data_IF_193273007852
#
_entry.id   IF_193273007852
#
_cell.length_a   1.000
_cell.length_b   1.000
_cell.length_c   1.000
_cell.angle_alpha   90.00
_cell.angle_beta   90.00
_cell.angle_gamma   90.00
#
_symmetry.space_group_name_H-M   'P 1'
#
loop_
_entity.id
_entity.type
_entity.pdbx_description
1 polymer ?
#
# COMPACT_ATOMS: atom_id res chain seq x y z
N UNK A 1 3.11 -42.17 50.61
CA UNK A 1 4.08 -41.46 48.62
C UNK A 1 2.85 -42.16 48.28
N UNK A 2 2.39 -41.95 47.49
CA UNK A 2 2.43 -40.30 46.83
C UNK A 2 0.89 -40.04 46.30
N UNK A 3 0.22 -38.87 46.25
CA UNK A 3 -0.89 -38.60 46.33
C UNK A 3 -1.46 -38.02 45.00
N UNK A 4 -2.15 -38.30 44.33
CA UNK A 4 -2.60 -37.88 42.81
C UNK A 4 -2.50 -36.64 42.62
N UNK A 5 -2.13 -36.62 41.08
CA UNK A 5 -1.72 -34.58 40.74
C UNK A 5 -3.51 -34.09 39.98
N UNK A 6 -3.92 -33.30 40.87
CA UNK A 6 -5.06 -32.37 40.25
C UNK A 6 -4.72 -31.90 39.06
N UNK A 7 -5.46 -32.25 37.99
CA UNK A 7 -5.56 -31.42 36.64
C UNK A 7 -6.42 -30.19 36.88
N UNK A 8 -6.12 -29.08 37.30
CA UNK A 8 -6.55 -27.95 37.64
C UNK A 8 -6.46 -27.32 36.24
N UNK A 9 -7.52 -27.39 36.43
CA UNK A 9 -8.51 -26.43 35.12
C UNK A 9 -7.73 -24.95 34.72
N UNK A 10 -7.26 -24.77 33.58
CA UNK A 10 -6.89 -23.63 32.94
C UNK A 10 -8.01 -22.29 33.58
N UNK A 11 -7.27 -21.18 34.45
CA UNK A 11 -8.50 -19.73 34.84
C UNK A 11 -8.17 -19.53 33.76
N UNK A 12 -9.48 -18.97 33.16
CA UNK A 12 -9.56 -17.89 31.89
C UNK A 12 -9.09 -16.20 31.83
N UNK A 13 -8.13 -16.66 31.89
CA UNK A 13 -6.94 -15.34 32.35
C UNK A 13 -6.11 -14.79 30.99
N UNK A 14 -7.50 -14.18 29.69
CA UNK A 14 -7.18 -13.16 29.15
C UNK A 14 -8.47 -13.03 28.14
N UNK A 15 -9.75 -12.61 28.71
CA UNK A 15 -10.58 -11.71 27.88
C UNK A 15 -10.40 -10.71 28.09
N UNK A 16 -10.12 -9.90 28.47
CA UNK A 16 -9.33 -8.77 29.27
C UNK A 16 -8.65 -7.55 28.32
N UNK A 17 -8.56 -8.33 26.76
CA UNK A 17 -7.89 -7.00 26.00
C UNK A 17 -8.09 -6.80 24.72
N UNK A 18 -9.81 -7.46 24.59
CA UNK A 18 -10.49 -7.76 23.36
C UNK A 18 -11.55 -6.46 23.09
N UNK A 19 -11.28 -5.33 23.36
CA UNK A 19 -12.30 -4.31 23.12
C UNK A 19 -12.14 -4.10 22.04
N UNK A 20 -13.36 -3.24 21.26
CA UNK A 20 -12.84 -2.60 20.06
C UNK A 20 -12.04 -1.56 19.56
N UNK A 21 -12.16 -0.73 20.91
CA UNK A 21 -11.03 0.41 20.99
C UNK A 21 -9.69 0.09 20.58
N UNK A 22 -9.63 -1.36 21.05
CA UNK A 22 -8.19 -1.63 21.07
C UNK A 22 -7.37 -2.06 19.87
N UNK A 23 -8.34 -1.93 18.77
CA UNK A 23 -7.93 -2.33 17.12
C UNK A 23 -7.61 -0.95 16.67
N UNK A 24 -6.12 -1.15 15.58
CA UNK A 24 -5.79 0.38 15.30
C UNK A 24 -6.66 0.49 14.04
N UNK A 25 -7.80 1.20 13.88
CA UNK A 25 -8.44 1.29 12.80
C UNK A 25 -7.59 1.96 11.85
N UNK A 26 -7.41 1.22 10.68
CA UNK A 26 -6.90 1.38 9.31
C UNK A 26 -7.52 2.71 8.66
N UNK A 27 -6.77 3.36 8.83
CA UNK A 27 -7.40 4.89 7.68
C UNK A 27 -7.11 4.74 6.34
N UNK A 28 -8.13 4.26 6.14
CA UNK A 28 -8.71 3.96 4.91
C UNK A 28 -8.75 5.27 3.56
N UNK A 29 -8.17 6.37 4.10
CA UNK A 29 -7.81 7.47 2.98
C UNK A 29 -6.53 7.10 2.31
N UNK A 30 -4.73 6.92 3.32
CA UNK A 30 -4.20 6.59 2.72
C UNK A 30 -3.92 5.26 1.26
N UNK A 31 -4.42 4.34 1.66
CA UNK A 31 -4.45 2.91 0.84
C UNK A 31 -5.36 3.67 -1.21
N UNK A 32 -6.50 4.05 -0.55
CA UNK A 32 -7.07 5.00 -1.51
C UNK A 32 -5.93 5.85 -2.16
N UNK A 33 -5.53 6.64 -1.43
CA UNK A 33 -4.06 7.46 -2.10
C UNK A 33 -3.57 7.08 -2.73
N UNK A 34 -2.43 5.51 -2.02
CA UNK A 34 -1.41 4.89 -2.85
C UNK A 34 -1.75 4.24 -4.23
N UNK A 35 -3.06 3.77 -3.80
CA UNK A 35 -3.61 3.11 -5.39
C UNK A 35 -4.25 4.16 -6.31
N UNK A 36 -4.54 5.15 -6.38
CA UNK A 36 -5.10 6.36 -6.66
C UNK A 36 -3.59 6.89 -7.59
N UNK A 37 -2.60 6.95 -6.40
CA UNK A 37 -1.00 7.53 -7.15
C UNK A 37 -0.74 6.92 -7.74
N UNK A 38 -0.79 5.71 -7.71
CA UNK A 38 0.07 4.39 -8.37
C UNK A 38 -1.10 4.06 -9.78
N UNK A 39 -1.97 4.46 -9.76
CA UNK A 39 -2.95 3.95 -11.22
C UNK A 39 -2.51 5.57 -12.17
N UNK A 40 -2.69 6.83 -11.42
CA UNK A 40 -1.87 7.63 -11.73
C UNK A 40 -0.92 7.51 -12.46
N UNK A 41 0.63 7.12 -11.88
CA UNK A 41 1.94 7.28 -12.25
C UNK A 41 1.68 6.24 -13.82
N UNK A 42 1.32 4.73 -13.24
CA UNK A 42 1.70 3.82 -14.34
C UNK A 42 0.43 4.88 -15.60
N UNK A 43 -0.53 5.32 -15.62
CA UNK A 43 -1.22 6.07 -16.38
C UNK A 43 -0.51 7.10 -17.38
N UNK A 44 0.59 7.87 -16.24
CA UNK A 44 1.23 8.73 -16.82
C UNK A 44 2.29 8.69 -17.66
N UNK A 45 3.12 7.39 -17.01
CA UNK A 45 3.72 6.67 -17.92
C UNK A 45 3.35 6.51 -19.17
N UNK A 46 2.53 5.37 -19.10
CA UNK A 46 1.70 5.07 -20.87
C UNK A 46 1.55 6.22 -21.53
N UNK A 47 0.82 6.94 -20.93
CA UNK A 47 0.31 8.39 -21.68
C UNK A 47 1.81 8.92 -22.69
N UNK A 48 2.39 9.25 -21.56
CA UNK A 48 3.43 9.97 -22.23
C UNK A 48 4.64 9.55 -23.34
N UNK A 49 4.53 8.17 -23.09
CA UNK A 49 5.33 7.12 -23.52
C UNK A 49 4.48 6.72 -25.07
N UNK A 50 2.89 7.15 -25.14
CA UNK A 50 2.55 7.01 -26.78
C UNK A 50 2.46 8.27 -26.94
N UNK A 51 2.31 9.18 -26.42
CA UNK A 51 2.41 10.62 -27.06
C UNK A 51 3.60 10.44 -27.61
N UNK A 52 4.95 9.98 -27.43
CA UNK A 52 6.11 10.02 -27.69
C UNK A 52 6.57 9.18 -28.94
N UNK A 53 5.93 7.90 -28.85
CA UNK A 53 5.72 7.37 -29.90
C UNK A 53 4.96 7.91 -31.38
N UNK A 54 4.22 8.46 -30.98
CA UNK A 54 3.25 9.43 -31.84
C UNK A 54 4.01 10.69 -32.66
N UNK A 55 5.28 11.15 -31.97
CA UNK A 55 5.76 12.38 -32.07
C UNK A 55 5.04 13.73 -31.99
N UNK A 56 3.58 13.68 -30.91
CA UNK A 56 2.93 14.59 -30.53
C UNK A 56 4.12 15.35 -29.45
N UNK A 57 3.29 17.06 -30.03
CA UNK A 57 3.33 17.69 -29.19
C UNK A 57 3.36 18.17 -27.63
N UNK A 58 2.17 17.11 -27.22
CA UNK A 58 1.46 17.47 -26.41
C UNK A 58 2.05 16.66 -25.19
N UNK A 59 3.35 15.48 -25.47
CA UNK A 59 4.37 15.34 -24.28
C UNK A 59 4.62 16.05 -23.25
N UNK A 60 4.83 15.75 -21.84
CA UNK A 60 5.25 16.70 -21.04
C UNK A 60 6.31 17.64 -21.82
N UNK A 61 7.30 16.83 -22.14
CA UNK A 61 8.27 18.01 -22.85
C UNK A 61 8.29 19.17 -23.95
N UNK A 62 7.26 18.69 -24.45
CA UNK A 62 6.62 19.49 -25.93
C UNK A 62 5.57 20.65 -25.44
N UNK A 63 4.97 20.50 -23.82
CA UNK A 63 4.25 20.94 -22.53
C UNK A 63 5.16 22.49 -22.42
N UNK A 64 6.26 22.01 -21.72
CA UNK A 64 7.08 22.65 -20.67
C UNK A 64 7.90 23.85 -21.93
N UNK A 65 8.37 23.21 -23.33
CA UNK A 65 8.97 23.74 -24.52
C UNK A 65 7.96 25.07 -24.64
N UNK A 66 6.74 24.71 -25.35
CA UNK A 66 5.70 25.89 -25.25
C UNK A 66 5.22 26.82 -24.50
N UNK A 67 5.57 26.86 -23.15
CA UNK A 67 5.32 27.21 -22.10
C UNK A 67 6.76 28.48 -22.25
N UNK A 68 7.72 28.04 -22.67
CA UNK A 68 8.75 28.92 -22.95
C UNK A 68 10.13 28.78 -21.90
N UNK A 69 9.67 28.45 -20.66
CA UNK A 69 10.76 27.64 -19.29
C UNK A 69 12.45 27.17 -20.17
N UNK A 70 12.22 26.10 -21.30
CA UNK A 70 13.04 25.85 -21.77
C UNK A 70 13.94 26.52 -23.26
N UNK A 71 13.36 27.67 -23.21
CA UNK A 71 13.46 27.87 -24.91
C UNK A 71 14.61 28.20 -25.61
N UNK A 72 15.76 28.59 -24.01
CA UNK A 72 17.07 28.57 -24.43
C UNK A 72 17.86 26.97 -24.56
N UNK A 73 17.43 26.22 -23.73
CA UNK A 73 17.49 24.49 -24.41
C UNK A 73 17.22 23.93 -25.33
N UNK A 74 17.96 24.00 -26.33
CA UNK A 74 18.16 23.16 -27.88
C UNK A 74 17.70 21.77 -27.21
N UNK A 75 16.79 21.58 -28.25
CA UNK A 75 16.53 20.25 -28.10
C UNK A 75 17.91 19.11 -27.82
N UNK A 76 18.46 19.27 -26.55
CA UNK A 76 20.14 18.31 -26.17
C UNK A 76 18.58 17.13 -25.39
N UNK A 77 18.16 16.47 -26.08
CA UNK A 77 17.59 15.09 -25.45
C UNK A 77 18.57 13.97 -24.72
N UNK A 78 19.64 14.63 -23.84
CA UNK A 78 20.84 13.64 -23.53
C UNK A 78 20.13 14.38 -21.85
N UNK A 79 20.16 12.72 -21.65
CA UNK A 79 20.16 12.72 -19.61
C UNK A 79 21.19 13.55 -19.15
N UNK A 80 22.10 13.76 -19.62
CA UNK A 80 23.52 14.05 -19.14
C UNK A 80 23.49 15.81 -18.74
N UNK A 81 23.19 16.50 -19.52
CA UNK A 81 22.57 17.70 -19.45
C UNK A 81 21.25 18.55 -18.87
N UNK A 82 21.60 20.30 -18.68
CA UNK A 82 20.35 20.32 -18.25
C UNK A 82 19.80 19.90 -16.64
N UNK A 83 18.31 20.90 -17.05
CA UNK A 83 17.21 19.81 -16.07
C UNK A 83 17.19 18.88 -16.00
N UNK A 84 17.71 18.12 -16.53
CA UNK A 84 17.25 16.81 -17.03
C UNK A 84 18.48 15.70 -15.76
N UNK A 85 19.59 16.31 -16.05
CA UNK A 85 20.92 15.88 -15.05
C UNK A 85 20.53 16.20 -13.55
N UNK A 86 19.91 17.19 -13.41
CA UNK A 86 19.33 17.84 -12.02
C UNK A 86 18.35 17.31 -11.62
N UNK A 87 17.23 16.68 -12.14
CA UNK A 87 16.42 15.77 -11.60
C UNK A 87 16.86 14.60 -11.56
N UNK A 88 17.55 13.68 -12.42
CA UNK A 88 18.63 12.61 -12.06
C UNK A 88 18.91 12.59 -10.80
N UNK A 89 20.21 13.51 -10.44
CA UNK A 89 20.66 13.86 -9.36
C UNK A 89 19.40 13.77 -7.93
N UNK A 90 18.31 14.76 -8.08
CA UNK A 90 17.46 14.87 -7.21
C UNK A 90 16.55 13.42 -6.98
N UNK A 91 16.34 12.57 -8.03
CA UNK A 91 15.79 10.82 -7.92
C UNK A 91 16.58 10.58 -7.18
N UNK A 92 17.97 10.36 -7.79
CA UNK A 92 18.90 9.73 -6.70
C UNK A 92 19.04 9.89 -5.56
N UNK A 93 18.89 10.97 -5.26
CA UNK A 93 18.80 11.72 -3.81
C UNK A 93 17.76 10.93 -2.69
N UNK A 94 16.29 10.98 -3.75
CA UNK A 94 15.05 10.15 -2.98
C UNK A 94 15.55 9.30 -2.77
N UNK A 95 15.73 8.59 -3.20
CA UNK A 95 16.26 6.85 -2.90
C UNK A 95 17.00 6.70 -2.43
N UNK A 96 18.56 7.39 -1.95
CA UNK A 96 19.01 7.03 -1.01
C UNK A 96 18.68 7.38 0.41
N UNK A 97 18.08 8.93 0.65
CA UNK A 97 17.44 9.19 1.57
C UNK A 97 16.18 8.50 2.35
N UNK A 98 15.15 7.33 0.93
CA UNK A 98 14.50 6.16 1.04
C UNK A 98 15.10 5.17 2.26
N UNK A 99 16.23 5.29 2.02
CA UNK A 99 17.13 4.26 2.77
C UNK A 99 17.02 4.22 4.16
N UNK A 100 16.59 5.26 4.81
CA UNK A 100 16.84 6.07 5.97
C UNK A 100 15.69 5.10 6.80
N UNK A 101 14.42 4.65 6.23
CA UNK A 101 13.86 3.32 6.75
C UNK A 101 14.06 2.50 7.32
N UNK A 102 15.55 1.85 6.93
CA UNK A 102 16.06 0.65 6.59
C UNK A 102 16.78 0.63 8.00
N UNK A 103 17.53 2.06 8.14
CA UNK A 103 18.13 2.08 9.01
C UNK A 103 17.62 2.33 10.32
N UNK A 104 16.66 2.76 10.45
CA UNK A 104 15.27 3.52 11.20
C UNK A 104 14.92 1.87 12.14
N UNK A 105 14.51 1.08 10.97
CA UNK A 105 14.33 -0.46 11.36
C UNK A 105 14.84 -1.37 12.33
N UNK A 106 16.26 -1.30 12.04
CA UNK A 106 17.38 -1.61 12.42
C UNK A 106 18.15 -0.82 13.83
N UNK A 107 18.20 0.36 13.58
CA UNK A 107 18.91 0.25 14.64
C UNK A 107 17.92 1.92 15.53
N UNK A 108 18.67 1.16 16.90
CA UNK A 108 17.41 1.68 18.49
C UNK A 108 17.56 2.98 18.84
N UNK A 109 18.72 3.74 17.85
CA UNK A 109 18.73 5.51 18.37
C UNK A 109 17.84 5.68 18.09
N UNK A 110 17.01 5.82 16.86
CA UNK A 110 16.23 6.31 16.21
C UNK A 110 14.84 5.68 16.38
N UNK A 111 14.10 5.20 17.85
CA UNK A 111 12.97 4.94 18.35
C UNK A 111 12.08 5.99 18.36
N UNK A 112 12.80 7.05 18.98
CA UNK A 112 12.15 8.34 19.16
C UNK A 112 11.83 9.61 18.04
N UNK A 113 12.10 8.86 17.06
CA UNK A 113 11.89 10.17 15.87
C UNK A 113 11.13 9.23 14.84
N UNK A 114 9.72 9.73 15.76
CA UNK A 114 8.68 9.33 14.69
C UNK A 114 8.16 7.79 14.34
N UNK A 115 6.67 7.08 14.49
CA UNK A 115 6.64 6.15 14.57
C UNK A 115 6.71 5.38 13.62
N UNK A 116 7.31 3.82 13.21
CA UNK A 116 7.42 3.35 12.52
C UNK A 116 6.68 3.23 11.24
N UNK A 117 5.19 3.29 11.22
CA UNK A 117 4.50 3.90 10.27
C UNK A 117 4.40 5.17 9.33
N UNK A 118 5.33 6.39 10.34
CA UNK A 118 5.49 7.36 9.42
C UNK A 118 6.48 7.40 8.42
N UNK A 119 7.23 6.26 8.94
CA UNK A 119 8.84 6.17 8.20
C UNK A 119 8.72 5.47 7.17
N UNK A 120 7.47 4.39 6.91
CA UNK A 120 7.06 3.54 5.92
C UNK A 120 6.28 4.77 4.88
N UNK A 121 5.52 5.64 5.15
CA UNK A 121 5.04 6.48 4.58
C UNK A 121 5.88 7.39 3.84
N UNK A 122 6.73 7.66 4.48
CA UNK A 122 8.11 8.72 3.68
C UNK A 122 8.83 7.54 2.58
N UNK A 123 9.21 6.35 3.12
CA UNK A 123 9.85 5.25 2.25
C UNK A 123 9.21 4.99 1.28
N UNK A 124 7.37 5.31 1.06
CA UNK A 124 6.60 5.03 -0.49
C UNK A 124 6.67 6.30 -0.93
N UNK A 125 6.22 7.28 -0.16
CA UNK A 125 6.53 8.79 -0.78
C UNK A 125 7.54 9.03 -1.77
N UNK A 126 8.94 8.54 -1.09
CA UNK A 126 10.15 9.08 -1.76
C UNK A 126 10.81 8.32 -2.87
N UNK A 127 10.09 6.73 -2.73
CA UNK A 127 10.24 6.01 -3.80
C UNK A 127 9.51 6.10 -4.71
N UNK A 128 7.93 6.68 -4.70
CA UNK A 128 7.42 7.44 -5.86
C UNK A 128 7.85 8.38 -6.35
N UNK A 129 8.43 9.57 -5.62
CA UNK A 129 8.77 10.51 -6.54
C UNK A 129 10.00 10.13 -7.08
N UNK A 130 11.07 9.66 -6.21
CA UNK A 130 12.41 8.81 -7.31
C UNK A 130 11.82 8.32 -7.96
N UNK A 131 10.99 7.66 -8.28
CA UNK A 131 10.84 6.72 -9.82
C UNK A 131 10.14 7.39 -10.76
N UNK A 132 9.28 8.79 -10.54
CA UNK A 132 9.10 9.56 -11.20
C UNK A 132 10.48 10.36 -12.19
N UNK A 133 10.40 11.18 -11.37
CA UNK A 133 12.25 11.37 -11.58
C UNK A 133 13.31 11.20 -12.52
N UNK A 134 13.39 9.50 -11.79
CA UNK A 134 14.34 9.19 -12.75
C UNK A 134 14.00 8.57 -14.18
N UNK A 135 12.63 8.00 -13.93
CA UNK A 135 12.21 8.12 -15.14
C UNK A 135 12.15 9.49 -16.39
N UNK A 136 11.86 10.28 -15.98
CA UNK A 136 11.88 11.58 -16.56
C UNK A 136 13.35 11.96 -16.78
N UNK A 137 14.18 11.80 -16.01
CA UNK A 137 15.65 11.88 -16.36
C UNK A 137 15.95 11.48 -17.44
N UNK A 138 15.39 10.18 -17.65
CA UNK A 138 15.85 9.06 -18.73
C UNK A 138 15.91 9.54 -20.24
N UNK A 139 14.77 10.88 -20.06
CA UNK A 139 14.13 11.75 -21.72
C UNK A 139 13.37 10.81 -22.24
N UNK A 140 12.77 9.92 -21.20
CA UNK A 140 11.97 8.42 -22.03
C UNK A 140 12.99 7.34 -22.85
N UNK A 141 14.50 7.93 -23.07
CA UNK A 141 14.98 7.17 -24.28
C UNK A 141 15.87 6.07 -23.29
N UNK A 142 14.75 4.83 -23.75
CA UNK A 142 15.09 3.00 -23.39
C UNK A 142 15.93 2.59 -24.19
N UNK A 143 17.37 3.04 -24.26
CA UNK A 143 18.41 2.48 -25.07
C UNK A 143 19.13 1.38 -24.18
N UNK A 144 19.97 -0.03 -24.87
CA UNK A 144 21.18 -0.61 -24.03
C UNK A 144 20.87 -0.94 -22.51
N UNK A 145 22.02 -0.69 -22.01
CA UNK A 145 22.08 -1.55 -20.36
C UNK A 145 21.07 -0.43 -19.54
N UNK A 146 20.71 0.95 -19.41
CA UNK A 146 20.07 1.37 -19.17
C UNK A 146 18.54 1.23 -19.09
N UNK A 147 17.87 0.46 -20.16
CA UNK A 147 16.24 -0.12 -20.20
C UNK A 147 16.26 -1.26 -19.39
N UNK A 148 17.20 -1.84 -18.89
CA UNK A 148 17.24 -3.01 -17.65
C UNK A 148 17.55 -2.59 -16.83
N UNK A 149 18.84 -1.44 -16.00
CA UNK A 149 18.08 -0.51 -15.11
C UNK A 149 16.87 0.43 -14.60
N UNK A 150 16.15 0.80 -15.91
CA UNK A 150 14.69 1.60 -15.85
C UNK A 150 13.77 0.33 -15.13
N UNK A 151 13.88 -0.81 -15.67
CA UNK A 151 12.99 -2.02 -15.82
C UNK A 151 13.05 -2.53 -13.99
N UNK A 152 14.19 -2.53 -13.58
CA UNK A 152 14.22 -3.17 -12.28
C UNK A 152 13.68 -2.24 -11.33
N UNK A 153 13.99 -0.76 -11.48
CA UNK A 153 13.17 0.28 -10.76
C UNK A 153 12.10 -0.03 -10.86
N UNK A 154 11.39 0.18 -11.58
CA UNK A 154 9.77 0.11 -11.77
C UNK A 154 9.25 -1.06 -11.58
N UNK A 155 9.69 -2.68 -11.26
CA UNK A 155 9.75 -3.76 -10.95
C UNK A 155 9.72 -3.53 -9.13
N UNK A 156 10.89 -3.25 -8.60
CA UNK A 156 11.09 -3.08 -7.34
C UNK A 156 9.55 -1.50 -6.80
N UNK A 157 9.34 -0.66 -7.75
CA UNK A 157 8.53 0.14 -7.21
C UNK A 157 7.52 -0.30 -7.27
N UNK A 158 6.57 -1.32 -7.82
CA UNK A 158 5.21 -1.60 -8.42
C UNK A 158 5.27 -2.49 -7.34
N UNK A 159 6.69 -3.69 -6.88
CA UNK A 159 6.56 -4.53 -6.09
C UNK A 159 6.34 -3.92 -4.11
N UNK A 160 6.78 -2.62 -4.47
CA UNK A 160 6.71 -2.12 -2.85
C UNK A 160 5.21 -1.81 -3.02
N UNK A 161 4.23 -1.08 -3.65
CA UNK A 161 2.99 -0.94 -3.66
C UNK A 161 2.41 -1.73 -3.26
N UNK A 162 2.68 -3.53 -4.37
CA UNK A 162 1.78 -4.33 -3.62
C UNK A 162 1.91 -4.95 -2.35
N UNK A 163 3.27 -4.68 -1.97
CA UNK A 163 3.69 -5.07 -0.14
C UNK A 163 3.37 -3.95 0.77
N UNK A 164 2.81 -2.49 0.15
CA UNK A 164 1.63 -2.30 0.98
C UNK A 164 0.42 -2.67 0.74
N UNK A 165 -0.07 -3.03 0.15
CA UNK A 165 -1.52 -3.23 -0.29
C UNK A 165 -1.78 -4.52 0.93
N UNK A 166 -0.68 -5.51 0.41
CA UNK A 166 -0.70 -6.28 1.33
C UNK A 166 -0.38 -6.27 2.72
N UNK A 167 -0.34 -5.38 2.83
CA UNK A 167 0.11 -5.53 4.57
C UNK A 167 -0.54 -4.82 5.14
N UNK A 168 -1.96 -4.40 4.29
CA UNK A 168 -3.30 -3.67 4.91
C UNK A 168 -4.00 -4.41 5.30
N UNK A 169 -4.05 -5.82 4.92
CA UNK A 169 -5.07 -7.36 4.46
C UNK A 169 -4.74 -7.81 6.57
N UNK A 170 -3.59 -7.41 6.80
CA UNK A 170 -2.99 -8.15 8.53
C UNK A 170 -3.54 -6.95 9.23
N UNK A 171 -4.18 -7.39 10.19
CA UNK A 171 -5.28 -6.21 11.39
C UNK A 171 -3.90 -6.52 12.26
N UNK A 172 -3.97 -5.17 12.94
CA UNK A 172 -2.82 -5.01 13.87
C UNK A 172 -3.62 -4.75 15.47
N UNK A 173 -3.50 -4.98 16.50
CA UNK A 173 -3.78 -4.43 17.80
C UNK A 173 -2.66 -3.07 18.06
N UNK A 174 -3.40 -2.28 18.72
CA UNK A 174 -2.49 -1.05 18.99
C UNK A 174 -1.29 -0.94 19.62
N UNK A 175 -1.19 -1.89 20.34
CA UNK A 175 0.09 -2.44 20.69
C UNK A 175 1.40 -2.81 19.54
N UNK A 176 0.96 -3.12 18.30
CA UNK A 176 1.18 -3.62 17.27
C UNK A 176 1.40 -5.12 16.75
N UNK A 177 0.92 -5.62 17.52
CA UNK A 177 1.06 -7.36 17.46
C UNK A 177 -0.14 -7.35 16.04
N UNK A 178 0.10 -8.31 15.48
CA UNK A 178 -0.30 -9.14 14.25
C UNK A 178 -1.70 -9.95 15.24
N UNK A 179 -2.95 -9.41 14.61
CA UNK A 179 -4.09 -10.81 15.21
C UNK A 179 -4.12 -11.46 14.72
N UNK A 180 -4.44 -12.51 15.58
CA UNK A 180 -4.16 -14.05 15.59
C UNK A 180 -6.04 -14.19 14.97
N UNK A 181 -6.40 -15.85 14.29
CA UNK A 181 -7.44 -15.53 14.04
C UNK A 181 -8.39 -15.69 14.91
N UNK A 182 -8.27 -16.35 15.92
CA UNK A 182 -9.38 -16.49 17.05
C UNK A 182 -9.46 -15.35 18.02
N UNK A 183 -8.44 -14.17 17.90
CA UNK A 183 -8.84 -12.49 18.33
C UNK A 183 -9.99 -12.44 17.14
N UNK A 184 -9.82 -12.41 15.84
CA UNK A 184 -10.37 -11.95 14.97
C UNK A 184 -11.97 -12.59 14.75
N UNK A 185 -11.73 -13.80 15.07
CA UNK A 185 -13.15 -14.54 15.82
C UNK A 185 -13.90 -14.09 16.75
N UNK A 186 -13.15 -13.99 17.70
CA UNK A 186 -13.96 -13.05 18.97
C UNK A 186 -14.55 -11.68 19.10
N UNK A 187 -13.74 -11.05 17.68
CA UNK A 187 -13.75 -10.08 17.62
C UNK A 187 -15.14 -9.80 17.48
N UNK A 188 -15.44 -10.60 16.23
CA UNK A 188 -17.14 -10.70 15.15
C UNK A 188 -17.94 -10.97 16.31
N UNK A 189 -17.74 -12.06 16.76
CA UNK A 189 -18.98 -12.10 17.77
C UNK A 189 -19.37 -11.29 18.49
N UNK A 190 -18.47 -10.43 19.12
CA UNK A 190 -18.28 -9.69 20.09
C UNK A 190 -19.21 -7.90 19.70
N UNK A 191 -18.47 -8.06 18.03
CA UNK A 191 -19.13 -7.26 17.30
C UNK A 191 -20.47 -7.37 16.92
N UNK A 192 -21.12 -8.40 16.90
CA UNK A 192 -22.74 -8.56 16.37
C UNK A 192 -23.49 -8.44 17.81
N UNK A 193 -22.86 -9.30 18.64
CA UNK A 193 -23.44 -9.00 20.02
C UNK A 193 -23.96 -7.34 20.63
N UNK A 194 -22.38 -6.69 20.29
CA UNK A 194 -22.56 -5.17 20.80
C UNK A 194 -23.71 -4.71 19.48
N UNK A 195 -23.73 -4.41 18.17
CA UNK A 195 -24.79 -4.64 17.19
C UNK A 195 -26.44 -4.60 17.86
N UNK A 196 -26.38 -5.93 18.06
CA UNK A 196 -27.97 -6.07 18.59
C UNK A 196 -28.25 -5.21 19.95
N UNK A 197 -26.98 -5.30 20.82
CA UNK A 197 -27.54 -4.55 22.22
C UNK A 197 -27.68 -3.39 21.94
N UNK A 198 -26.77 -2.97 21.19
CA UNK A 198 -27.25 -0.83 21.11
C UNK A 198 -27.92 -0.74 20.02
N UNK A 199 -28.37 -1.32 18.75
CA UNK A 199 -29.47 -1.18 17.52
C UNK A 199 -31.04 -1.97 18.38
N UNK A 200 -30.56 -3.54 18.71
CA UNK A 200 -31.88 -4.22 18.91
C UNK A 200 -32.17 -4.85 18.05
N UNK A 201 -32.95 -5.69 17.61
CA UNK A 201 -33.34 -6.64 16.64
C UNK A 201 -34.40 -6.42 15.47
N UNK A 202 -34.24 -5.43 15.54
CA UNK A 202 -35.12 -4.60 14.10
C UNK A 202 -34.65 -4.87 13.17
N UNK A 203 -35.60 -5.82 12.29
CA UNK A 203 -35.40 -6.72 11.57
C UNK A 203 -34.71 -5.98 9.82
N UNK A 204 -34.83 -4.93 9.85
CA UNK A 204 -34.19 -4.02 8.88
C UNK A 204 -32.82 -3.14 8.83
N UNK A 205 -32.33 -3.31 10.45
CA UNK A 205 -30.68 -2.72 11.15
C UNK A 205 -30.70 -4.23 10.38
N UNK A 206 -30.85 -5.56 10.95
CA UNK A 206 -30.26 -6.82 10.73
C UNK A 206 -29.68 -7.03 9.27
N UNK A 207 -31.06 -6.86 8.53
CA UNK A 207 -30.77 -6.49 7.47
C UNK A 207 -29.56 -5.51 6.79
N UNK A 208 -29.36 -4.58 6.97
CA UNK A 208 -28.50 -3.88 6.62
C UNK A 208 -26.98 -4.75 7.14
N UNK A 209 -26.84 -4.99 8.49
CA UNK A 209 -25.66 -5.58 9.10
C UNK A 209 -25.47 -6.75 8.25
N UNK A 210 -26.24 -8.09 7.67
CA UNK A 210 -25.98 -9.10 7.41
C UNK A 210 -25.74 -9.34 5.78
N UNK A 211 -26.10 -8.11 5.11
CA UNK A 211 -25.67 -7.66 3.79
C UNK A 211 -24.25 -7.81 3.70
N UNK A 212 -23.60 -7.63 4.67
CA UNK A 212 -22.36 -7.74 4.71
C UNK A 212 -21.56 -9.21 4.95
N UNK A 213 -21.11 -9.98 3.67
CA UNK A 213 -20.98 -11.54 3.64
C UNK A 213 -19.10 -11.76 3.96
N UNK A 214 -19.10 -13.26 3.95
CA UNK A 214 -17.80 -13.56 4.31
C UNK A 214 -17.25 -13.85 2.79
N UNK A 215 -16.06 -13.10 2.91
CA UNK A 215 -15.53 -13.61 1.14
C UNK A 215 -14.92 -14.95 1.14
N UNK A 216 -15.02 -15.35 -0.15
CA UNK A 216 -14.71 -16.96 -0.63
C UNK A 216 -13.26 -16.77 0.09
N UNK A 217 -12.61 -17.44 0.72
CA UNK A 217 -11.32 -17.56 1.26
C UNK A 217 -10.19 -18.33 -0.02
N UNK A 218 -9.04 -17.76 0.22
CA UNK A 218 -8.19 -17.97 -1.23
C UNK A 218 -6.95 -19.06 -0.65
N UNK A 219 -7.03 -19.55 0.61
CA UNK A 219 -5.73 -20.04 1.31
C UNK A 219 -5.31 -21.66 0.15
N UNK A 220 -5.85 -22.55 -0.40
CA UNK A 220 -5.81 -23.00 -1.48
C UNK A 220 -5.00 -22.68 -2.80
N UNK A 221 -5.54 -21.15 -2.59
CA UNK A 221 -5.35 -20.70 -4.25
C UNK A 221 -3.31 -20.46 -4.39
N UNK A 222 -2.97 -19.98 -5.88
CA UNK A 222 -1.77 -19.69 -6.08
C UNK A 222 -1.74 -18.14 -5.64
N UNK A 223 -0.41 -17.13 -5.44
CA UNK A 223 -0.21 -16.25 -5.35
C UNK A 223 -0.84 -15.16 -6.11
N UNK A 224 -0.71 -15.54 -7.42
CA UNK A 224 -1.34 -14.77 -8.73
C UNK A 224 -3.22 -14.57 -8.37
N UNK A 225 -3.45 -15.97 -8.13
CA UNK A 225 -5.19 -15.45 -8.36
C UNK A 225 -5.56 -15.11 -6.85
N UNK A 226 -4.68 -15.73 -5.90
CA UNK A 226 -5.31 -14.84 -4.54
C UNK A 226 -5.42 -13.45 -4.77
N UNK A 227 -3.86 -12.58 -5.08
CA UNK A 227 -4.21 -11.49 -5.40
C UNK A 227 -5.22 -11.00 -6.25
N UNK A 228 -5.75 -11.54 -7.18
CA UNK A 228 -6.93 -10.95 -8.20
C UNK A 228 -7.68 -11.05 -7.34
N UNK A 229 -8.05 -11.92 -6.71
CA UNK A 229 -9.13 -12.35 -5.85
C UNK A 229 -9.52 -11.32 -4.93
N UNK A 230 -8.54 -11.34 -3.70
CA UNK A 230 -8.12 -9.77 -3.40
C UNK A 230 -8.56 -8.71 -3.42
N UNK A 231 -7.86 -7.91 -4.57
CA UNK A 231 -8.36 -7.30 -5.02
C UNK A 231 -9.63 -7.05 -5.56
N UNK A 232 -10.05 -7.94 -6.72
CA UNK A 232 -11.79 -7.75 -7.21
C UNK A 232 -12.63 -8.10 -5.69
N UNK A 233 -12.32 -8.59 -4.80
CA UNK A 233 -13.16 -8.64 -3.63
C UNK A 233 -13.51 -7.23 -3.00
N UNK A 234 -12.23 -6.55 -2.89
CA UNK A 234 -12.12 -5.13 -2.13
C UNK A 234 -12.76 -4.05 -3.12
N UNK A 235 -12.58 -4.00 -4.54
CA UNK A 235 -13.07 -3.48 -5.27
C UNK A 235 -14.79 -3.16 -5.33
N UNK A 236 -15.09 -4.64 -5.30
CA UNK A 236 -16.72 -5.04 -5.52
C UNK A 236 -17.68 -4.97 -3.66
N UNK A 237 -16.91 -5.06 -3.07
CA UNK A 237 -16.85 -4.45 -1.58
C UNK A 237 -16.87 -3.35 -1.15
N UNK A 238 -16.11 -2.07 -1.85
CA UNK A 238 -16.12 -0.62 -1.75
C UNK A 238 -17.00 0.12 -2.24
N UNK A 239 -17.60 -0.79 -3.24
CA UNK A 239 -18.59 -0.49 -3.96
C UNK A 239 -20.10 -1.04 -3.58
N UNK A 240 -19.96 -2.11 -2.61
CA UNK A 240 -21.57 -2.62 -1.67
C UNK A 240 -21.53 -1.91 -0.74
N UNK A 241 -20.43 -1.40 0.09
CA UNK A 241 -20.37 -0.40 1.06
C UNK A 241 -20.86 1.00 0.59
N UNK A 242 -20.42 1.35 -0.16
CA UNK A 242 -20.98 2.71 -0.93
C UNK A 242 -22.45 2.50 -1.11
N UNK A 243 -22.40 1.91 -1.68
CA UNK A 243 -24.31 1.16 -1.91
C UNK A 243 -25.20 1.85 -0.59
N UNK A 244 -24.51 1.00 0.49
CA UNK A 244 -24.95 0.21 1.96
C UNK A 244 -25.34 1.86 2.67
N UNK A 245 -24.03 2.75 2.19
CA UNK A 245 -24.22 4.12 2.94
C UNK A 245 -25.47 5.07 2.22
N UNK A 246 -25.53 4.80 0.87
CA UNK A 246 -26.15 5.51 0.24
C UNK A 246 -27.66 5.52 0.43
N UNK A 247 -28.52 4.10 0.84
CA UNK A 247 -29.61 3.66 1.26
C UNK A 247 -29.77 4.10 2.13
N UNK A 248 -28.67 3.45 3.09
CA UNK A 248 -28.96 3.84 5.01
C UNK A 248 -29.34 5.33 5.00
N UNK A 249 -28.60 6.43 4.38
CA UNK A 249 -29.08 7.61 4.69
C UNK A 249 -29.76 7.96 4.46
N UNK A 250 -30.11 7.41 3.01
CA UNK A 250 -31.74 8.08 2.38
C UNK A 250 -32.62 7.26 3.16
N UNK A 251 -32.75 6.53 4.08
CA UNK A 251 -33.66 5.77 4.94
C UNK A 251 -34.24 6.56 5.56
N UNK A 252 -35.77 7.50 5.50
CA UNK A 252 -36.46 8.27 6.61
C UNK A 252 -36.61 7.99 7.88
N UNK A 253 -37.11 6.23 7.54
CA UNK A 253 -37.42 5.65 8.91
C UNK A 253 -36.52 6.04 9.99
N UNK A 254 -35.41 6.15 10.27
CA UNK A 254 -33.82 5.88 11.04
C UNK A 254 -33.39 7.12 11.53
N UNK A 255 -33.69 7.45 12.89
CA UNK A 255 -32.81 8.43 13.11
C UNK A 255 -30.79 8.85 12.78
N UNK A 256 -30.61 9.74 12.50
CA UNK A 256 -29.59 10.08 12.18
C UNK A 256 -28.15 9.65 12.66
N UNK A 257 -28.31 9.47 13.83
CA UNK A 257 -27.20 8.86 15.03
C UNK A 257 -26.99 6.93 14.71
N UNK A 258 -28.67 6.86 14.79
CA UNK A 258 -28.34 5.19 14.76
C UNK A 258 -27.80 4.55 13.06
N UNK A 259 -28.42 5.76 12.24
CA UNK A 259 -27.53 5.42 10.93
C UNK A 259 -26.22 5.14 10.83
N UNK A 260 -25.48 6.39 11.56
CA UNK A 260 -24.30 6.76 11.58
C UNK A 260 -23.12 5.50 12.28
N UNK A 261 -24.37 4.91 13.49
CA UNK A 261 -23.66 4.48 14.17
C UNK A 261 -24.14 2.81 13.80
N UNK A 262 -24.35 2.55 13.03
CA UNK A 262 -24.40 1.63 11.97
C UNK A 262 -24.10 1.33 11.03
N UNK A 263 -23.48 1.93 10.75
CA UNK A 263 -22.79 2.36 9.55
C UNK A 263 -21.06 2.15 9.97
N UNK A 264 -20.67 2.60 11.00
CA UNK A 264 -19.74 2.28 11.82
C UNK A 264 -19.43 0.91 12.00
N UNK A 265 -20.53 0.15 12.51
CA UNK A 265 -20.58 -0.98 13.19
C UNK A 265 -20.26 -1.80 11.71
N UNK A 266 -21.12 -1.61 10.68
CA UNK A 266 -20.93 -2.47 9.42
C UNK A 266 -19.48 -2.16 8.92
N UNK A 267 -19.19 -1.00 8.88
CA UNK A 267 -17.70 -0.87 8.88
C UNK A 267 -16.38 -1.87 9.05
N UNK A 268 -16.84 -1.99 10.58
CA UNK A 268 -15.63 -2.77 11.35
C UNK A 268 -15.85 -3.83 11.29
N UNK A 269 -16.91 -4.82 10.84
CA UNK A 269 -17.45 -5.57 10.74
C UNK A 269 -16.79 -6.25 9.50
N UNK A 270 -17.15 -5.61 8.37
CA UNK A 270 -16.59 -5.88 7.46
C UNK A 270 -15.11 -6.00 6.95
N UNK A 271 -14.18 -4.88 7.89
CA UNK A 271 -12.69 -5.11 7.77
C UNK A 271 -11.98 -6.56 8.36
N UNK A 272 -12.95 -6.65 9.68
CA UNK A 272 -12.59 -8.11 10.26
C UNK A 272 -13.27 -8.88 9.29
N UNK A 273 -13.80 -9.37 8.80
CA UNK A 273 -15.04 -10.84 7.75
C UNK A 273 -13.41 -10.60 6.39
N UNK A 274 -13.18 -9.50 6.30
CA UNK A 274 -11.86 -9.31 5.09
C UNK A 274 -10.56 -10.01 5.53
N UNK A 275 -10.49 -9.64 6.71
CA UNK A 275 -9.06 -9.69 7.66
C UNK A 275 -9.42 -11.43 7.97
N UNK A 276 -9.98 -12.06 8.24
CA UNK A 276 -10.44 -13.17 8.77
C UNK A 276 -10.24 -14.61 7.60
N UNK A 277 -10.69 -14.06 5.95
CA UNK A 277 -10.84 -14.85 5.17
C UNK A 277 -9.53 -15.01 4.78
N UNK A 278 -8.48 -14.00 4.51
CA UNK A 278 -7.03 -13.71 4.10
C UNK A 278 -6.33 -13.57 4.29
N UNK A 279 -6.15 -13.29 5.94
CA UNK A 279 -5.17 -13.12 6.79
C UNK A 279 -4.43 -14.13 6.41
N UNK A 280 -3.90 -15.69 6.80
CA UNK A 280 -3.23 -16.45 6.00
C UNK A 280 -2.56 -16.27 4.82
N UNK A 281 -3.41 -15.95 4.07
CA UNK A 281 -2.67 -15.79 2.66
C UNK A 281 -2.33 -14.41 2.46
N UNK A 282 -2.70 -13.35 2.99
CA UNK A 282 -1.82 -12.51 3.31
C UNK A 282 -0.25 -12.44 3.65
N UNK A 283 -0.35 -13.22 4.79
CA UNK A 283 0.99 -13.08 5.76
C UNK A 283 2.18 -14.11 4.49
N UNK A 284 1.44 -15.16 3.50
CA UNK A 284 2.13 -15.96 3.33
C UNK A 284 2.49 -15.44 1.71
N UNK A 285 1.99 -14.21 1.64
CA UNK A 285 2.23 -13.54 0.40
C UNK A 285 2.88 -12.17 0.47
N UNK A 286 3.40 -11.56 1.46
CA UNK A 286 4.00 -10.86 2.42
C UNK A 286 5.33 -11.31 2.86
N UNK A 287 5.68 -12.69 3.04
CA UNK A 287 6.59 -13.94 3.05
C UNK A 287 7.48 -14.01 1.76
N UNK A 288 6.55 -14.18 0.61
CA UNK A 288 6.96 -14.22 -0.75
C UNK A 288 7.99 -12.62 -1.15
N UNK A 289 6.66 -11.88 -0.70
CA UNK A 289 6.97 -10.45 -1.04
C UNK A 289 8.68 -9.88 -0.62
N UNK A 290 8.41 -10.17 0.89
CA UNK A 290 10.02 -10.21 1.08
C UNK A 290 11.19 -10.56 0.88
N UNK A 291 11.28 -11.94 0.17
CA UNK A 291 11.80 -12.39 -0.30
C UNK A 291 12.58 -11.60 -1.57
N UNK A 292 11.19 -11.80 -2.60
CA UNK A 292 10.99 -10.90 -4.00
C UNK A 292 12.01 -9.38 -3.67
N UNK A 293 11.20 -8.80 -3.42
CA UNK A 293 11.41 -7.10 -3.05
C UNK A 293 12.96 -6.55 -2.63
N UNK A 294 13.27 -7.60 -1.40
CA UNK A 294 14.54 -6.94 -0.96
C UNK A 294 15.91 -7.21 -1.68
N UNK A 295 15.91 -8.30 -2.45
CA UNK A 295 16.85 -8.62 -3.21
C UNK A 295 17.09 -7.55 -4.33
N UNK A 296 15.65 -7.75 -5.16
CA UNK A 296 15.84 -6.78 -6.34
C UNK A 296 16.13 -5.05 -6.13
N UNK A 297 15.76 -4.20 -4.83
CA UNK A 297 15.92 -3.12 -4.10
C UNK A 297 17.57 -3.09 -4.04
N UNK A 298 17.95 -4.33 -3.27
CA UNK A 298 19.52 -4.50 -3.08
C UNK A 298 20.31 -4.56 -5.13
N UNK A 299 19.75 -4.71 -5.63
CA UNK A 299 20.04 -4.91 -7.15
C UNK A 299 19.98 -3.48 -7.59
N UNK A 300 19.10 -3.18 -7.62
CA UNK A 300 18.67 -1.61 -8.06
C UNK A 300 19.67 -0.65 -7.78
N UNK A 301 20.24 -0.37 -6.49
CA UNK A 301 21.07 -0.04 -5.63
C UNK A 301 22.24 0.02 -6.41
N UNK A 302 22.74 -1.23 -6.03
CA UNK A 302 23.93 -1.79 -7.08
C UNK A 302 24.38 -1.05 -8.49
N UNK A 303 22.78 -1.13 -9.28
CA UNK A 303 22.93 -0.78 -10.68
C UNK A 303 23.02 1.01 -10.55
N UNK A 304 22.60 1.35 -9.59
CA UNK A 304 22.75 3.13 -9.65
C UNK A 304 24.01 3.62 -9.43
N UNK A 305 24.23 2.81 -8.43
CA UNK A 305 25.73 2.82 -8.18
C UNK A 305 26.92 2.88 -9.64
N UNK A 306 26.50 1.75 -10.43
CA UNK A 306 27.66 1.22 -11.34
C UNK A 306 27.13 2.43 -12.46
N UNK A 307 25.75 2.46 -12.84
CA UNK A 307 24.88 3.89 -13.59
C UNK A 307 26.33 5.16 -13.29
N UNK A 308 25.81 6.04 -12.17
CA UNK A 308 26.81 6.73 -11.57
C UNK A 308 28.23 6.57 -12.34
N UNK A 309 28.74 6.10 -11.85
CA UNK A 309 30.34 5.66 -11.83
C UNK A 309 30.70 5.57 -13.10
N UNK A 310 29.79 4.68 -13.90
CA UNK A 310 30.37 4.83 -15.54
C UNK A 310 30.14 5.66 -16.44
N UNK A 311 29.17 6.74 -15.63
CA UNK A 311 28.71 8.16 -16.33
C UNK A 311 30.05 8.89 -15.46
N UNK A 312 30.18 9.14 -14.80
CA UNK A 312 31.31 10.20 -14.32
C UNK A 312 32.90 9.43 -14.75
N UNK A 313 32.80 8.59 -14.83
CA UNK A 313 34.71 7.89 -15.62
C UNK A 313 34.65 7.37 -16.50
N UNK A 314 33.22 7.56 -18.14
CA UNK A 314 33.36 8.01 -19.42
C UNK A 314 32.64 9.03 -19.98
N UNK A 315 31.63 9.18 -19.45
CA UNK A 315 30.72 10.39 -19.97
C UNK A 315 31.31 11.90 -19.08
N UNK A 316 32.13 11.88 -18.22
CA UNK A 316 32.58 13.15 -18.17
C UNK A 316 33.97 13.79 -18.94
N UNK A 317 34.08 12.83 -19.78
CA UNK A 317 35.45 13.11 -20.62
C UNK A 317 34.57 13.67 -22.31
N UNK A 318 33.76 13.54 -22.61
CA UNK A 318 32.80 14.05 -23.62
C UNK A 318 31.96 15.46 -23.29
N UNK A 319 32.40 16.29 -22.56
CA UNK A 319 31.48 17.74 -21.90
C UNK A 319 32.58 18.58 -22.85
#
# INVERSE_FOLDING_TARGET
MTTAKDQGAGSPKTRRGLNPENIAHLNWPLHIFLWITGVLICTAILIESYLQLKGSSYHILGFIQNFGFLEKYTRADSPSKGIWHLIGIVGSACFIIMMSYSIRKRFSFMVDVGSLRSWLDVHMFLGIVGTILTTTHTTYKFGGLVSISFWCMVIVASSGLLGRYLYGWIPHQVSGKELEMEEIRAYLEASDQQMQDALGKDPQIVNYYDRISSPPGSDQDNAVVAIFKMFFYDLANTLLIGKIWVELMSDKTMPTSVKKQLFSMIREKNNMLRSRNFLSTAQRLLHYWHVFHKPLAVMMFIVMFIHIIVWYLFGAHEI
#
